data_IF_240882555611
#
_entry.id   IF_240882555611
#
_cell.length_a   1.000
_cell.length_b   1.000
_cell.length_c   1.000
_cell.angle_alpha   90.00
_cell.angle_beta   90.00
_cell.angle_gamma   90.00
#
_symmetry.space_group_name_H-M   'P 1'
#
loop_
_entity.id
_entity.type
_entity.pdbx_description
1 polymer ?
#
# COMPACT_ATOMS: atom_id res chain seq x y z
N UNK A 1 3.68 13.00 -17.43
CA UNK A 1 3.20 12.94 -15.96
C UNK A 1 3.61 11.00 -16.00
N UNK A 2 4.67 10.71 -15.20
CA UNK A 2 5.19 8.97 -15.61
C UNK A 2 4.00 8.94 -14.55
N UNK A 3 3.79 7.53 -14.75
CA UNK A 3 2.71 6.78 -14.20
C UNK A 3 3.23 5.15 -13.53
N UNK A 4 2.89 4.87 -12.44
CA UNK A 4 3.16 3.76 -12.13
C UNK A 4 1.45 2.42 -12.32
N UNK A 5 2.09 1.75 -12.69
CA UNK A 5 1.64 0.15 -13.10
C UNK A 5 2.09 -1.03 -12.02
N UNK A 6 1.38 -1.43 -10.88
CA UNK A 6 1.97 -2.40 -10.14
C UNK A 6 2.53 -3.56 -10.45
N UNK A 7 3.17 -4.61 -10.31
CA UNK A 7 3.62 -5.48 -10.58
C UNK A 7 2.81 -7.10 -9.82
N UNK A 8 1.64 -6.67 -10.82
CA UNK A 8 0.50 -7.61 -9.75
C UNK A 8 0.62 -8.90 -10.75
N UNK A 9 1.37 -9.09 -11.26
CA UNK A 9 1.47 -10.69 -11.98
C UNK A 9 2.50 -11.34 -11.60
N UNK A 10 4.09 -10.39 -11.08
CA UNK A 10 4.72 -10.68 -10.55
C UNK A 10 4.49 -11.28 -9.26
N UNK A 11 3.90 -10.51 -8.41
CA UNK A 11 3.32 -10.25 -6.98
C UNK A 11 2.40 -12.17 -6.82
N UNK A 12 1.35 -11.94 -8.12
CA UNK A 12 0.93 -13.46 -7.91
C UNK A 12 2.06 -14.83 -8.09
N UNK A 13 2.56 -13.87 -8.98
CA UNK A 13 3.55 -15.37 -9.27
C UNK A 13 4.36 -15.86 -8.14
N UNK A 14 5.42 -14.67 -7.44
CA UNK A 14 5.50 -15.27 -6.23
C UNK A 14 5.25 -15.63 -5.14
N UNK A 15 3.65 -15.01 -5.01
CA UNK A 15 2.69 -15.78 -4.17
C UNK A 15 2.15 -17.04 -3.74
N UNK A 16 1.45 -17.42 -5.09
CA UNK A 16 1.38 -18.61 -5.57
C UNK A 16 2.03 -19.89 -5.91
N UNK A 17 3.02 -19.64 -7.32
CA UNK A 17 4.03 -20.87 -8.02
C UNK A 17 5.09 -20.72 -6.50
N UNK A 18 5.69 -19.67 -6.32
CA UNK A 18 6.99 -20.25 -5.65
C UNK A 18 6.93 -20.00 -3.84
N UNK A 19 6.17 -19.56 -3.84
CA UNK A 19 5.94 -19.64 -1.96
C UNK A 19 4.65 -20.84 -1.51
N UNK A 20 3.77 -20.66 -2.36
CA UNK A 20 2.71 -21.64 -2.17
C UNK A 20 1.89 -20.75 -1.23
N UNK A 21 1.48 -19.47 -0.66
CA UNK A 21 1.25 -19.25 0.64
C UNK A 21 -0.12 -19.93 0.94
N UNK A 22 -1.06 -19.81 0.17
CA UNK A 22 -2.26 -20.06 0.05
C UNK A 22 -2.29 -21.76 1.07
N UNK A 23 -1.69 -22.44 0.47
CA UNK A 23 -1.78 -23.71 0.71
C UNK A 23 -1.14 -23.36 2.46
N UNK A 24 -0.72 -22.85 3.04
CA UNK A 24 0.18 -22.21 4.40
C UNK A 24 -1.12 -21.79 5.19
N UNK A 25 -1.29 -21.12 4.53
CA UNK A 25 -2.55 -20.42 5.53
C UNK A 25 -3.48 -21.18 5.98
N UNK A 26 -4.03 -22.08 4.58
CA UNK A 26 -5.06 -23.25 4.63
C UNK A 26 -5.00 -24.22 5.76
N UNK A 27 -3.17 -24.26 6.44
CA UNK A 27 -2.81 -25.00 7.43
C UNK A 27 -3.12 -24.34 9.27
N UNK A 28 -3.20 -23.54 8.76
CA UNK A 28 -2.78 -21.88 10.28
C UNK A 28 -4.71 -21.86 10.64
N UNK A 29 -4.83 -22.50 11.46
CA UNK A 29 -6.78 -22.53 12.02
C UNK A 29 -6.40 -20.51 12.01
N UNK A 30 -6.14 -19.76 12.28
CA UNK A 30 -6.44 -18.06 12.02
C UNK A 30 -6.61 -17.75 10.60
N UNK A 31 -5.87 -18.43 9.97
CA UNK A 31 -5.93 -17.78 8.44
C UNK A 31 -6.20 -18.67 7.47
N UNK A 32 -7.23 -19.82 8.32
CA UNK A 32 -7.61 -20.73 7.17
C UNK A 32 -8.77 -20.20 5.88
N UNK A 33 -9.18 -19.52 6.11
CA UNK A 33 -10.21 -18.56 4.68
C UNK A 33 -9.27 -17.78 4.45
N UNK A 34 -8.26 -17.88 4.05
CA UNK A 34 -7.55 -16.98 3.20
C UNK A 34 -7.23 -17.77 2.05
N UNK A 35 -7.62 -17.39 0.77
CA UNK A 35 -7.35 -18.24 0.00
C UNK A 35 -6.76 -16.99 -0.90
N UNK A 36 -6.72 -18.01 -2.49
CA UNK A 36 -5.51 -17.38 -3.62
C UNK A 36 -6.26 -16.11 -4.05
N UNK A 37 -7.90 -16.69 -3.77
CA UNK A 37 -8.83 -15.13 -4.61
C UNK A 37 -9.30 -14.42 -3.81
N UNK A 38 -8.90 -14.79 -2.12
CA UNK A 38 -8.91 -13.43 -1.28
C UNK A 38 -7.62 -12.73 -1.31
N UNK A 39 -6.67 -13.27 -1.75
CA UNK A 39 -4.96 -12.70 -1.76
C UNK A 39 -4.67 -11.83 -3.31
N UNK A 40 -4.98 -12.56 -4.39
CA UNK A 40 -5.42 -11.73 -4.90
C UNK A 40 -5.89 -10.42 -5.25
N UNK A 41 -7.39 -10.17 -4.68
CA UNK A 41 -8.66 -9.10 -4.26
C UNK A 41 -7.39 -8.20 -3.31
N UNK A 42 -7.12 -8.28 -2.72
CA UNK A 42 -5.85 -7.23 -1.81
C UNK A 42 -4.95 -7.12 -2.60
N UNK A 43 -4.00 -7.94 -3.25
CA UNK A 43 -2.96 -7.18 -4.05
C UNK A 43 -3.20 -6.40 -5.43
N UNK A 44 -4.62 -6.25 -5.98
CA UNK A 44 -5.32 -5.59 -6.31
C UNK A 44 -5.61 -4.41 -5.96
N UNK A 45 -6.43 -4.22 -4.62
CA UNK A 45 -6.48 -3.27 -4.34
C UNK A 45 -5.49 -2.60 -3.47
N UNK A 46 -4.38 -3.50 -3.45
CA UNK A 46 -3.32 -2.48 -2.94
C UNK A 46 -3.05 -1.66 -4.17
N UNK A 47 -2.86 -2.41 -5.06
CA UNK A 47 -2.11 -1.72 -6.38
C UNK A 47 -2.81 -0.58 -6.63
N UNK A 48 -4.45 -0.42 -6.81
CA UNK A 48 -5.01 0.95 -7.80
C UNK A 48 -4.69 1.49 -6.24
N UNK A 49 -4.53 1.49 -4.86
CA UNK A 49 -4.03 2.44 -3.81
C UNK A 49 -2.67 2.92 -4.21
N UNK A 50 -1.80 2.58 -4.61
CA UNK A 50 -0.63 2.96 -4.07
C UNK A 50 -0.46 3.27 -5.89
N UNK A 51 -1.37 2.83 -6.35
CA UNK A 51 -1.08 4.02 -8.16
C UNK A 51 -1.79 5.03 -7.97
N UNK A 52 -3.17 5.30 -7.86
CA UNK A 52 -3.90 6.20 -7.57
C UNK A 52 -3.57 7.21 -6.47
N UNK A 53 -3.63 7.05 -5.40
CA UNK A 53 -3.32 7.87 -4.12
C UNK A 53 -2.11 8.01 -3.72
N UNK A 54 -0.92 6.92 -3.68
CA UNK A 54 -0.02 7.36 -2.91
C UNK A 54 1.61 7.62 -4.23
N UNK A 55 1.63 6.97 -5.46
CA UNK A 55 2.00 7.15 -6.15
C UNK A 55 2.40 8.87 -6.43
N UNK A 56 1.10 9.24 -6.77
CA UNK A 56 0.88 11.03 -7.24
C UNK A 56 1.90 12.27 -6.40
N UNK A 57 2.17 10.92 -5.02
CA UNK A 57 2.63 12.15 -3.65
C UNK A 57 4.40 12.02 -4.09
N UNK A 58 4.86 11.02 -4.42
CA UNK A 58 6.06 10.72 -4.89
C UNK A 58 6.82 11.69 -5.28
N UNK A 59 6.41 12.51 -6.12
CA UNK A 59 7.08 13.61 -6.82
C UNK A 59 6.54 14.74 -6.22
N UNK A 60 5.78 14.96 -5.69
CA UNK A 60 5.64 16.52 -5.57
C UNK A 60 5.88 16.40 -3.93
N UNK A 61 6.11 15.32 -3.26
CA UNK A 61 6.24 15.30 -1.76
C UNK A 61 7.83 15.54 -1.82
N UNK A 62 8.81 14.74 -2.90
CA UNK A 62 10.24 15.00 -2.41
C UNK A 62 10.37 16.48 -2.61
N UNK A 63 9.46 17.08 -3.88
CA UNK A 63 9.97 18.29 -4.75
C UNK A 63 9.42 19.52 -3.17
N UNK A 64 8.42 19.16 -2.39
CA UNK A 64 7.96 20.12 -1.53
C UNK A 64 9.20 19.62 -0.42
N UNK A 65 8.42 18.73 0.16
CA UNK A 65 10.11 18.32 1.29
C UNK A 65 8.56 18.25 2.75
N UNK A 66 9.18 18.15 3.92
CA UNK A 66 8.68 18.58 5.54
C UNK A 66 8.91 20.11 5.49
N UNK A 67 8.29 20.76 6.44
CA UNK A 67 8.80 22.02 6.81
C UNK A 67 9.08 21.88 8.47
N UNK A 68 9.83 22.26 8.83
CA UNK A 68 9.91 22.45 10.44
C UNK A 68 9.76 24.23 10.93
N UNK A 69 8.91 24.52 11.91
CA UNK A 69 8.59 25.44 12.46
C UNK A 69 9.67 25.70 13.09
N UNK A 70 10.42 26.20 13.69
CA UNK A 70 11.78 26.53 14.25
C UNK A 70 11.20 27.26 15.91
N UNK A 71 10.35 27.68 16.03
CA UNK A 71 9.84 28.18 16.81
C UNK A 71 8.89 27.14 17.58
N UNK A 72 7.80 26.80 16.94
CA UNK A 72 6.99 26.18 17.72
C UNK A 72 7.95 23.98 17.97
N UNK A 73 8.55 23.71 16.74
CA UNK A 73 9.33 22.99 16.20
C UNK A 73 8.52 21.91 16.32
N UNK A 74 7.37 22.22 15.07
CA UNK A 74 6.76 21.53 14.78
C UNK A 74 7.12 21.25 12.99
N UNK A 75 6.57 19.65 12.78
CA UNK A 75 7.14 19.09 11.74
C UNK A 75 6.00 19.08 10.80
N UNK A 76 5.64 19.62 9.00
CA UNK A 76 4.81 19.66 8.18
C UNK A 76 4.62 18.68 7.56
N UNK A 77 4.28 17.77 7.40
CA UNK A 77 4.46 17.15 5.85
C UNK A 77 3.96 17.46 4.86
N UNK A 78 4.71 17.26 3.76
CA UNK A 78 4.06 17.60 1.97
C UNK A 78 2.90 17.43 2.32
N UNK A 79 1.95 18.36 0.96
CA UNK A 79 0.46 18.58 0.84
C UNK A 79 0.20 17.43 0.31
N UNK A 80 -0.92 16.28 1.15
CA UNK A 80 -1.69 15.77 0.28
C UNK A 80 -1.27 14.42 1.20
N UNK A 81 -0.22 14.33 1.68
CA UNK A 81 0.39 13.23 3.27
C UNK A 81 -0.81 12.57 3.84
N UNK A 82 -1.54 13.60 4.30
CA UNK A 82 -2.51 13.45 5.87
C UNK A 82 -3.35 13.01 5.11
N UNK A 83 -4.17 13.26 3.94
CA UNK A 83 -5.51 12.81 3.28
C UNK A 83 -5.16 11.66 2.99
N UNK A 84 -3.48 11.03 2.80
CA UNK A 84 -3.66 10.27 1.69
C UNK A 84 -3.33 8.98 3.03
N UNK A 85 -2.71 9.02 3.89
CA UNK A 85 -3.02 8.46 5.43
C UNK A 85 -4.50 8.69 6.02
N UNK A 86 -5.34 9.29 6.21
CA UNK A 86 -6.29 8.64 6.35
C UNK A 86 -7.36 7.83 5.32
N UNK A 87 -7.26 8.05 3.56
CA UNK A 87 -7.78 6.96 2.89
C UNK A 87 -7.17 5.90 3.71
N UNK A 88 -5.38 5.58 3.73
CA UNK A 88 -5.25 4.33 4.25
C UNK A 88 -5.55 3.91 5.28
N UNK A 89 -5.94 4.80 6.34
CA UNK A 89 -6.45 3.93 7.89
C UNK A 89 -8.20 4.06 7.34
N UNK A 90 -8.75 4.43 6.68
CA UNK A 90 -10.03 3.89 6.54
C UNK A 90 -10.65 2.95 5.63
N UNK A 91 -9.06 2.76 4.70
CA UNK A 91 -9.23 1.24 4.19
C UNK A 91 -8.51 0.22 4.87
N UNK A 92 -8.42 0.07 6.29
CA UNK A 92 -8.25 -0.88 6.84
C UNK A 92 -6.71 -1.51 6.77
N UNK A 93 -5.99 -1.02 6.04
CA UNK A 93 -4.55 -1.54 5.41
C UNK A 93 -3.85 -0.93 6.72
N UNK A 94 -4.22 -0.69 7.93
CA UNK A 94 -3.02 -0.89 8.95
C UNK A 94 -2.96 -1.70 10.01
N UNK A 95 -3.66 -2.72 9.84
CA UNK A 95 -3.77 -3.94 10.17
C UNK A 95 -5.49 -4.58 10.96
#
# INVERSE_FOLDING_TARGET
>A
MPTYTPPLRDMQFVMHEVLGVANEYAAMPRFAEVDADTINAVIEEAGKFAANVTFPLNISGDEEGCTLDKTTHEVTAPKGFKEAFAQYVEGGWHG
#
